data_IF_479290671803
#
_entry.id   IF_479290671803
#
_cell.length_a   1.000
_cell.length_b   1.000
_cell.length_c   1.000
_cell.angle_alpha   90.00
_cell.angle_beta   90.00
_cell.angle_gamma   90.00
#
_symmetry.space_group_name_H-M   'P 1'
#
loop_
_entity.id
_entity.type
_entity.pdbx_description
1 polymer ?
#
# COMPACT_ATOMS: atom_id res chain seq x y z
N UNK A 1 -22.24 -15.45 42.13
CA UNK A 1 -21.36 -14.10 41.54
C UNK A 1 -20.44 -13.71 41.23
N UNK A 2 -18.91 -14.31 41.87
CA UNK A 2 -17.67 -14.00 41.45
C UNK A 2 -17.43 -15.05 40.28
N UNK A 3 -17.86 -16.42 39.96
CA UNK A 3 -17.98 -17.00 38.79
C UNK A 3 -18.32 -16.35 37.51
N UNK A 4 -19.64 -15.64 37.38
CA UNK A 4 -20.17 -15.40 36.41
C UNK A 4 -19.19 -13.96 36.13
N UNK A 5 -18.86 -13.05 37.07
CA UNK A 5 -18.41 -11.85 36.69
C UNK A 5 -16.89 -12.05 36.12
N UNK A 6 -16.07 -13.60 36.57
CA UNK A 6 -15.01 -13.59 36.12
C UNK A 6 -15.01 -13.77 34.33
N UNK A 7 -16.27 -14.99 34.16
CA UNK A 7 -16.58 -15.69 33.25
C UNK A 7 -16.85 -14.10 31.96
N UNK A 8 -17.22 -13.05 32.61
CA UNK A 8 -17.83 -12.11 31.62
C UNK A 8 -17.02 -11.30 31.19
N UNK A 9 -15.31 -11.44 32.45
CA UNK A 9 -14.03 -10.71 31.97
C UNK A 9 -13.88 -11.54 31.15
N UNK A 10 -13.58 -12.73 31.25
CA UNK A 10 -12.36 -13.12 30.28
C UNK A 10 -13.43 -12.91 29.03
N UNK A 11 -14.67 -13.38 29.09
CA UNK A 11 -15.32 -13.18 27.51
C UNK A 11 -14.96 -11.83 26.86
N UNK A 12 -15.18 -10.76 27.91
CA UNK A 12 -14.80 -9.78 27.65
C UNK A 12 -13.47 -9.44 26.75
N UNK A 13 -12.58 -9.89 27.59
CA UNK A 13 -11.14 -10.05 27.42
C UNK A 13 -10.95 -10.22 26.00
N UNK A 14 -11.45 -11.91 25.62
CA UNK A 14 -11.18 -12.94 24.77
C UNK A 14 -11.86 -11.96 23.24
N UNK A 15 -12.89 -11.08 23.42
CA UNK A 15 -13.53 -10.10 22.57
C UNK A 15 -12.42 -9.44 22.38
N UNK A 16 -11.65 -8.59 22.63
CA UNK A 16 -10.52 -7.83 22.76
C UNK A 16 -9.35 -8.34 21.59
N UNK A 17 -8.92 -9.70 22.31
CA UNK A 17 -7.86 -10.45 21.82
C UNK A 17 -8.22 -10.93 19.64
N UNK A 18 -9.78 -11.05 19.72
CA UNK A 18 -10.01 -11.42 18.33
C UNK A 18 -10.47 -10.51 17.04
N UNK A 19 -10.16 -9.13 17.81
CA UNK A 19 -11.25 -7.94 16.55
C UNK A 19 -9.61 -7.83 15.73
N UNK A 20 -9.30 -8.30 14.61
CA UNK A 20 -8.73 -8.00 13.38
C UNK A 20 -9.05 -6.76 12.38
N UNK A 21 -9.05 -5.74 13.04
CA UNK A 21 -9.73 -5.02 11.90
C UNK A 21 -8.73 -3.99 11.08
N UNK A 22 -9.03 -5.02 9.54
CA UNK A 22 -7.97 -4.94 9.06
C UNK A 22 -9.01 -3.23 7.56
N UNK A 23 -8.39 -2.53 7.83
CA UNK A 23 -7.91 -1.17 7.19
C UNK A 23 -6.53 -2.20 6.02
N UNK A 24 -6.44 -2.40 5.40
CA UNK A 24 -5.74 -2.67 4.44
C UNK A 24 -5.60 -1.55 3.20
N UNK A 25 -4.25 -1.26 2.55
CA UNK A 25 -3.82 -0.39 1.47
C UNK A 25 -3.57 -1.41 0.29
N UNK A 26 -4.61 -1.90 -0.56
CA UNK A 26 -4.04 -2.15 -1.87
C UNK A 26 -3.64 -1.11 -3.13
N UNK A 27 -2.64 -1.77 -3.79
CA UNK A 27 -2.08 -1.13 -4.93
C UNK A 27 -2.53 -2.12 -5.82
N UNK A 28 -3.07 -1.81 -7.14
CA UNK A 28 -2.93 -2.34 -8.38
C UNK A 28 -1.44 -2.28 -8.75
N UNK A 29 -0.77 -3.33 -8.48
CA UNK A 29 0.65 -3.48 -9.56
C UNK A 29 0.79 -4.59 -10.85
N UNK A 30 1.22 -4.11 -11.74
CA UNK A 30 1.53 -5.16 -12.60
C UNK A 30 2.80 -5.80 -12.46
N UNK A 31 3.34 -7.41 -12.49
CA UNK A 31 4.32 -7.86 -12.49
C UNK A 31 4.78 -8.49 -13.93
N UNK A 32 4.10 -7.94 -14.88
CA UNK A 32 3.89 -8.65 -16.17
C UNK A 32 5.00 -7.33 -16.54
N UNK A 33 6.86 -7.29 -17.39
CA UNK A 33 7.20 -6.69 -17.79
C UNK A 33 5.87 -6.05 -19.12
N UNK A 34 6.18 -4.71 -19.03
CA UNK A 34 5.37 -3.80 -20.39
C UNK A 34 6.47 -4.47 -21.71
N UNK A 35 5.71 -5.20 -22.66
CA UNK A 35 6.70 -5.58 -23.78
C UNK A 35 6.68 -4.95 -24.63
N UNK A 36 8.29 -4.25 -25.25
CA UNK A 36 8.62 -3.54 -26.37
C UNK A 36 8.69 -2.17 -25.62
N UNK A 37 8.86 -1.89 -24.65
CA UNK A 37 8.61 -0.62 -24.55
C UNK A 37 10.34 -0.73 -23.56
N UNK A 38 11.20 -0.18 -23.75
CA UNK A 38 12.71 -0.14 -23.23
C UNK A 38 12.79 1.62 -22.30
N UNK A 39 13.08 1.28 -21.31
CA UNK A 39 13.11 1.78 -20.38
C UNK A 39 14.66 1.97 -19.06
N UNK A 40 14.98 2.70 -18.54
CA UNK A 40 16.26 2.85 -18.00
C UNK A 40 16.11 3.23 -16.50
N UNK A 41 16.69 2.46 -16.00
CA UNK A 41 15.77 2.92 -14.15
C UNK A 41 17.08 4.23 -13.64
N UNK A 42 15.76 5.04 -13.30
CA UNK A 42 16.62 6.51 -12.42
C UNK A 42 17.37 6.22 -11.41
N UNK A 43 16.29 5.07 -10.09
CA UNK A 43 16.71 5.51 -8.50
C UNK A 43 15.71 4.25 -8.10
N UNK A 44 15.72 3.62 -7.51
CA UNK A 44 14.93 2.48 -6.66
C UNK A 44 14.64 3.87 -5.53
N UNK A 45 13.38 3.87 -5.31
CA UNK A 45 12.67 4.33 -4.05
C UNK A 45 11.74 3.58 -3.14
N UNK A 46 11.67 4.28 -2.15
CA UNK A 46 11.01 3.74 -0.80
C UNK A 46 10.11 4.88 -0.17
N UNK A 47 8.83 4.39 0.18
CA UNK A 47 8.21 5.67 1.07
C UNK A 47 7.87 4.88 2.19
N UNK A 48 7.18 5.28 3.70
CA UNK A 48 6.58 4.38 4.56
C UNK A 48 5.85 5.57 4.76
N UNK A 49 4.30 4.77 5.22
CA UNK A 49 3.16 5.90 5.39
C UNK A 49 2.29 5.44 6.83
N UNK A 50 2.40 6.19 7.64
CA UNK A 50 1.46 6.05 8.91
C UNK A 50 0.51 6.52 9.62
N UNK A 51 -0.82 6.03 9.57
CA UNK A 51 -1.91 6.48 10.28
C UNK A 51 -2.49 5.56 11.38
N UNK A 52 -3.06 6.17 12.15
CA UNK A 52 -4.03 5.58 13.29
C UNK A 52 -5.68 5.40 12.84
N UNK A 53 -5.99 4.46 13.49
CA UNK A 53 -7.51 4.01 13.76
C UNK A 53 -7.92 3.89 14.95
N UNK A 54 -9.23 4.54 15.50
CA UNK A 54 -9.86 4.01 16.89
C UNK A 54 -10.62 2.42 16.62
N UNK A 55 -10.80 1.65 17.27
CA UNK A 55 -11.29 0.40 17.20
C UNK A 55 -11.86 -0.16 18.42
N UNK A 56 -13.38 0.29 18.24
CA UNK A 56 -14.15 -0.23 19.13
C UNK A 56 -14.93 -1.18 18.71
N UNK A 57 -14.72 -2.12 19.29
CA UNK A 57 -15.32 -3.75 18.82
C UNK A 57 -15.12 -4.51 17.41
N UNK A 58 -16.17 -4.03 16.70
CA UNK A 58 -16.05 -4.39 15.00
C UNK A 58 -15.93 -3.10 14.32
N UNK A 59 -15.77 -2.05 15.31
CA UNK A 59 -15.84 -0.79 14.24
C UNK A 59 -14.33 -0.20 14.41
N UNK A 60 -14.17 0.10 13.04
CA UNK A 60 -12.71 0.95 13.23
C UNK A 60 -12.90 2.29 12.52
N UNK A 61 -12.14 3.19 13.29
CA UNK A 61 -12.73 4.66 13.17
C UNK A 61 -11.36 5.39 12.49
N UNK A 62 -11.05 5.13 11.03
CA UNK A 62 -9.52 5.66 10.87
C UNK A 62 -8.55 7.38 11.31
N UNK A 63 -8.00 7.61 12.29
CA UNK A 63 -8.27 8.74 12.40
C UNK A 63 -7.63 10.18 11.68
N UNK A 64 -7.15 9.28 10.58
CA UNK A 64 -6.65 10.11 9.30
C UNK A 64 -6.63 9.11 8.01
N UNK A 65 -7.54 9.83 6.79
CA UNK A 65 -7.44 9.15 5.83
C UNK A 65 -6.28 8.86 5.25
N UNK A 66 -6.75 6.98 4.69
CA UNK A 66 -5.73 6.20 4.24
C UNK A 66 -5.13 6.43 2.78
N UNK A 67 -3.62 6.89 2.83
CA UNK A 67 -2.76 7.52 1.86
C UNK A 67 -3.11 7.02 0.49
N UNK A 68 -4.17 6.12 -0.15
CA UNK A 68 -4.66 5.40 -0.95
C UNK A 68 -4.19 6.14 -2.62
N UNK A 69 -4.71 7.18 -2.60
CA UNK A 69 -4.96 8.04 -4.21
C UNK A 69 -3.17 8.52 -4.18
N UNK A 70 -2.76 8.78 -3.57
CA UNK A 70 -1.50 9.58 -3.88
C UNK A 70 0.06 8.92 -3.35
N UNK A 71 -0.17 7.57 -3.34
CA UNK A 71 0.91 6.58 -2.82
C UNK A 71 1.79 6.51 -3.85
N UNK A 72 1.51 6.28 -5.80
CA UNK A 72 2.58 6.19 -6.42
C UNK A 72 3.09 7.87 -6.96
N UNK A 73 1.75 8.99 -7.29
CA UNK A 73 2.70 10.03 -6.92
C UNK A 73 3.38 10.84 -6.05
N UNK A 74 3.32 10.00 -4.39
CA UNK A 74 4.30 10.11 -3.73
C UNK A 74 5.72 9.65 -4.04
N UNK A 75 5.72 8.22 -4.70
CA UNK A 75 7.11 8.10 -5.04
C UNK A 75 7.76 8.51 -6.24
N UNK A 76 6.70 9.13 -6.80
CA UNK A 76 7.85 9.96 -7.96
C UNK A 76 7.87 11.71 -7.66
N UNK A 77 7.69 12.04 -6.44
CA UNK A 77 7.72 13.40 -5.98
C UNK A 77 9.04 14.09 -6.23
N UNK A 78 9.31 15.27 -6.83
CA UNK A 78 10.41 15.39 -6.71
C UNK A 78 11.89 14.67 -7.60
N UNK A 79 11.45 13.86 -8.54
CA UNK A 79 11.81 13.26 -9.23
C UNK A 79 11.48 13.03 -10.44
N UNK A 80 12.58 13.29 -11.49
CA UNK A 80 12.28 13.24 -13.12
C UNK A 80 11.91 11.59 -13.57
N UNK A 81 10.98 10.88 -13.44
CA UNK A 81 10.98 9.85 -14.07
C UNK A 81 9.65 9.65 -14.92
N UNK A 82 9.06 8.74 -15.58
CA UNK A 82 8.26 8.33 -16.61
C UNK A 82 6.63 7.40 -15.72
N UNK A 83 7.64 6.50 -15.17
CA UNK A 83 6.93 5.15 -13.76
C UNK A 83 7.43 4.72 -13.04
N UNK A 84 6.84 4.39 -12.43
CA UNK A 84 7.35 3.29 -11.33
C UNK A 84 6.95 1.83 -12.07
N UNK A 85 7.99 1.31 -11.65
CA UNK A 85 8.05 -0.43 -11.99
C UNK A 85 8.25 -1.30 -10.66
N UNK A 86 8.36 -2.55 -10.64
CA UNK A 86 8.98 -3.86 -10.07
C UNK A 86 8.38 -2.91 -8.57
N UNK A 87 6.88 -2.46 -8.41
CA UNK A 87 6.34 -2.00 -7.26
C UNK A 87 6.42 -3.01 -6.16
N UNK A 88 6.37 -3.05 -5.05
CA UNK A 88 7.04 -3.88 -3.91
C UNK A 88 6.11 -2.90 -2.52
N UNK A 89 4.98 -3.52 -2.33
CA UNK A 89 4.15 -3.04 -0.72
C UNK A 89 4.18 -4.20 -0.05
N UNK A 90 4.29 -3.59 1.53
CA UNK A 90 3.98 -4.39 2.96
C UNK A 90 2.50 -3.12 3.50
N UNK A 91 1.96 -3.91 4.83
CA UNK A 91 1.15 -3.94 5.49
C UNK A 91 1.43 -4.26 6.78
N UNK A 92 2.32 -3.45 7.65
CA UNK A 92 1.92 -3.57 8.92
C UNK A 92 1.47 -3.18 10.26
N UNK A 93 0.66 -3.55 11.14
CA UNK A 93 -0.13 -2.93 12.65
C UNK A 93 0.46 -3.18 13.40
N UNK A 94 0.19 -2.41 13.69
CA UNK A 94 0.48 -2.27 15.68
C UNK A 94 -0.84 -2.07 16.71
N UNK A 95 -1.19 -3.20 17.31
CA UNK A 95 -2.68 -2.86 18.31
C UNK A 95 -2.13 -2.63 19.36
N UNK A 96 -2.47 -1.38 20.09
CA UNK A 96 -2.50 -0.82 21.49
C UNK A 96 -3.99 -0.50 21.92
N UNK A 97 -4.92 -1.98 22.28
CA UNK A 97 -6.23 -1.65 23.15
C UNK A 97 -6.75 -1.49 21.86
N UNK A 98 -7.54 0.04 22.27
CA UNK A 98 -8.22 0.64 21.41
C UNK A 98 -8.00 1.31 20.29
N UNK A 99 -6.80 1.44 20.04
CA UNK A 99 -5.71 2.37 19.04
C UNK A 99 -4.97 1.05 18.74
N UNK A 100 -5.39 1.26 17.36
CA UNK A 100 -4.27 0.70 15.86
C UNK A 100 -3.33 1.86 15.24
N UNK A 101 -2.14 1.09 14.94
CA UNK A 101 -0.98 2.26 13.93
C UNK A 101 -1.33 1.26 12.90
N UNK A 102 -1.45 1.62 11.84
CA UNK A 102 -0.77 1.42 10.54
C UNK A 102 -0.10 1.84 9.91
N UNK A 103 0.80 1.17 9.13
CA UNK A 103 1.68 1.08 8.64
C UNK A 103 1.84 0.92 7.12
N UNK A 104 1.65 1.43 6.31
CA UNK A 104 2.26 1.05 4.76
C UNK A 104 3.34 1.16 3.83
N UNK A 105 4.20 0.58 3.58
CA UNK A 105 5.10 0.41 3.18
C UNK A 105 5.44 0.34 1.66
N UNK A 106 6.69 0.87 0.62
CA UNK A 106 5.91 0.67 -0.63
C UNK A 106 7.69 1.09 -1.12
N UNK A 107 8.03 -0.03 -1.90
CA UNK A 107 9.09 0.38 -2.75
C UNK A 107 9.21 0.50 -4.25
N UNK A 108 10.02 0.72 -5.10
CA UNK A 108 9.43 0.39 -6.45
C UNK A 108 10.64 1.44 -7.07
N UNK A 109 10.70 1.08 -8.54
CA UNK A 109 11.95 1.29 -9.68
C UNK A 109 11.51 2.52 -10.04
N UNK A 110 12.06 3.63 -10.30
CA UNK A 110 11.94 5.38 -10.94
C UNK A 110 12.38 4.73 -12.39
N UNK A 111 11.84 4.75 -13.67
CA UNK A 111 11.76 4.56 -14.76
C UNK A 111 11.77 5.88 -15.49
N UNK A 112 12.80 5.82 -16.79
CA UNK A 112 12.43 6.79 -17.54
C UNK A 112 12.53 5.77 -18.81
N UNK A 113 11.60 6.37 -19.98
CA UNK A 113 11.44 5.30 -21.07
C UNK A 113 12.36 6.14 -22.16
N UNK A 114 13.30 5.43 -22.77
CA UNK A 114 13.96 5.59 -23.62
C UNK A 114 13.15 5.53 -24.85
N UNK A 115 12.93 7.06 -25.52
CA UNK A 115 12.74 7.12 -27.07
C UNK A 115 13.00 6.15 -27.83
N UNK A 116 12.38 4.55 -27.92
CA UNK A 116 12.01 3.77 -29.52
C UNK A 116 11.84 4.90 -30.14
N UNK A 117 13.26 5.53 -31.43
CA UNK A 117 12.84 5.78 -32.67
C UNK A 117 11.85 5.15 -33.75
N UNK A 118 10.32 5.54 -33.61
CA UNK A 118 9.42 4.64 -34.34
C UNK A 118 10.09 3.70 -35.68
N UNK A 119 9.96 2.90 -35.50
CA UNK A 119 10.50 1.93 -36.99
C UNK A 119 8.92 2.46 -37.80
N UNK A 120 9.63 3.66 -38.61
CA UNK A 120 8.86 4.21 -39.90
C UNK A 120 9.05 2.75 -40.88
N UNK A 121 7.85 1.98 -40.37
CA UNK A 121 7.45 0.71 -42.00
C UNK A 121 6.44 1.40 -42.57
N UNK A 122 6.73 2.23 -43.53
CA UNK A 122 6.45 2.30 -44.89
C UNK A 122 5.12 1.39 -45.49
N UNK A 123 3.40 2.05 -45.65
CA UNK A 123 3.01 1.55 -46.73
C UNK A 123 3.31 0.45 -47.46
N UNK A 124 2.70 -0.62 -47.29
CA UNK A 124 2.75 -1.87 -48.07
C UNK A 124 1.52 -1.70 -49.09
N UNK A 125 1.86 -1.09 -50.15
CA UNK A 125 0.91 -1.86 -51.55
C UNK A 125 0.70 -3.00 -51.97
N UNK A 126 -0.38 -3.75 -52.15
CA UNK A 126 -0.44 -4.56 -52.85
C UNK A 126 -2.18 -4.82 -52.88
#
# INVERSE_FOLDING_TARGET
>A
MKKTSLLLCLFASYLFFTNCASSTIGIAASNRPLPNIPYETVKSVEKNFSWFSFDIGIFGIPTTTPPADHVIQSLMEGEDADAVVNIRYWNDKSVFGPVTRHRFGIKGDLVKFTAQQSPATTKGKK
#
